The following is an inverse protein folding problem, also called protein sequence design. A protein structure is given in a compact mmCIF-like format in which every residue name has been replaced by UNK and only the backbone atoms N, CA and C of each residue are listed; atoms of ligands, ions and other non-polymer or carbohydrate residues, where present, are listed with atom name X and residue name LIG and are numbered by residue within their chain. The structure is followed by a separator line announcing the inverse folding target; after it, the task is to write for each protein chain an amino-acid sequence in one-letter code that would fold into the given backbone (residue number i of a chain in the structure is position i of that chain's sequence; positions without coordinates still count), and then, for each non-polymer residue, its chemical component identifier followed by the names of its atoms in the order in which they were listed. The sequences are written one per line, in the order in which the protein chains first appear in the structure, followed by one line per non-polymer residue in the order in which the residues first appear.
data_IF_250041625262
#
_entry.id   IF_250041625262
#
_cell.length_a   1.000
_cell.length_b   1.000
_cell.length_c   1.000
_cell.angle_alpha   90.00
_cell.angle_beta   90.00
_cell.angle_gamma   90.00
#
_symmetry.space_group_name_H-M   'P 1'
#
loop_
_entity.id
_entity.type
_entity.pdbx_description
1 polymer ?
#
# COMPACT_ATOMS: atom_id res chain seq x y z
N UNK A 1 -66.06 24.57 1.89
CA UNK A 1 -64.71 24.96 3.09
C UNK A 1 -65.26 24.02 4.17
N UNK A 2 -64.54 22.69 4.01
CA UNK A 2 -63.11 22.89 4.20
C UNK A 2 -62.08 21.37 3.27
N UNK A 3 -61.39 22.07 2.24
CA UNK A 3 -60.31 20.48 1.75
C UNK A 3 -59.84 19.79 2.69
N UNK A 4 -59.78 18.21 2.82
CA UNK A 4 -58.82 17.86 3.05
C UNK A 4 -57.49 17.70 2.75
N UNK A 5 -56.51 18.13 2.74
CA UNK A 5 -55.54 18.24 2.32
C UNK A 5 -54.50 16.92 2.31
N UNK A 6 -53.98 15.87 1.30
CA UNK A 6 -53.51 15.20 1.03
C UNK A 6 -52.25 15.57 1.91
N UNK A 7 -51.66 15.54 2.74
CA UNK A 7 -49.92 15.54 2.93
C UNK A 7 -49.22 14.64 1.92
N UNK A 8 -48.83 14.94 1.05
CA UNK A 8 -47.63 13.95 -0.14
C UNK A 8 -46.60 13.71 1.06
N UNK A 9 -46.19 12.81 1.60
CA UNK A 9 -44.95 12.13 2.16
C UNK A 9 -43.87 12.62 1.38
N UNK A 10 -43.53 13.72 0.89
CA UNK A 10 -42.21 13.31 0.17
C UNK A 10 -41.48 12.82 0.25
N UNK A 11 -40.64 11.65 -0.41
CA UNK A 11 -39.84 10.91 0.47
C UNK A 11 -38.53 11.65 0.19
N UNK A 12 -37.78 11.41 1.14
CA UNK A 12 -36.45 11.98 1.83
C UNK A 12 -35.48 11.68 1.03
N UNK A 13 -34.59 13.13 0.39
CA UNK A 13 -33.88 12.97 -0.72
C UNK A 13 -32.50 11.91 -0.75
N UNK A 14 -32.96 11.02 -1.96
CA UNK A 14 -31.99 10.01 -2.62
C UNK A 14 -30.87 11.22 -2.59
N UNK A 15 -29.88 10.76 -1.50
CA UNK A 15 -28.67 11.24 -1.91
C UNK A 15 -28.03 10.87 -3.06
N UNK A 16 -27.99 11.39 -4.67
CA UNK A 16 -27.31 10.92 -5.47
C UNK A 16 -25.87 11.38 -5.16
N UNK A 17 -25.18 10.13 -4.88
CA UNK A 17 -23.76 10.32 -4.19
C UNK A 17 -23.14 10.63 -5.89
N UNK A 18 -22.27 12.05 -5.42
CA UNK A 18 -21.74 12.74 -6.81
C UNK A 18 -20.74 11.63 -7.35
N UNK A 19 -20.64 10.64 -8.53
CA UNK A 19 -19.62 10.44 -9.01
C UNK A 19 -18.56 11.13 -9.64
N UNK A 20 -17.14 11.00 -9.08
CA UNK A 20 -16.09 11.93 -9.68
C UNK A 20 -15.31 11.35 -10.43
N UNK A 21 -14.85 11.50 -12.19
CA UNK A 21 -14.34 10.62 -12.54
C UNK A 21 -12.69 11.13 -12.40
N UNK A 22 -12.04 10.49 -12.00
CA UNK A 22 -10.49 10.19 -12.15
C UNK A 22 -9.82 9.58 -13.36
N UNK A 23 -9.07 10.24 -14.01
CA UNK A 23 -8.06 10.17 -15.31
C UNK A 23 -7.15 9.90 -15.07
N UNK A 24 -6.49 8.81 -15.16
CA UNK A 24 -4.60 8.61 -14.86
C UNK A 24 -4.94 8.40 -16.40
N UNK A 25 -3.93 9.15 -16.89
CA UNK A 25 -3.21 9.18 -18.05
C UNK A 25 -1.55 8.35 -18.12
N UNK A 26 -1.79 7.27 -19.08
CA UNK A 26 -0.60 6.25 -19.10
C UNK A 26 0.79 6.88 -19.65
N UNK A 27 1.98 6.53 -19.61
CA UNK A 27 3.12 6.93 -20.45
C UNK A 27 3.09 6.72 -21.59
N UNK A 28 2.35 5.96 -22.39
CA UNK A 28 1.67 5.99 -23.65
C UNK A 28 0.81 6.75 -24.56
N UNK A 29 0.13 7.26 -23.47
CA UNK A 29 -1.18 8.10 -23.49
C UNK A 29 -2.26 7.59 -23.68
N UNK A 30 -2.90 6.30 -23.03
CA UNK A 30 -3.94 5.40 -22.24
C UNK A 30 -4.42 6.27 -21.18
N UNK A 31 -5.85 6.66 -21.47
CA UNK A 31 -6.60 6.96 -20.38
C UNK A 31 -7.07 5.99 -19.47
N UNK A 32 -7.07 5.96 -18.43
CA UNK A 32 -7.85 5.12 -17.03
C UNK A 32 -8.66 6.03 -16.58
N UNK A 33 -9.85 5.56 -16.19
CA UNK A 33 -10.80 6.51 -16.25
C UNK A 33 -11.56 5.34 -14.70
N UNK A 34 -11.21 5.77 -14.24
CA UNK A 34 -11.61 5.65 -12.08
C UNK A 34 -12.94 6.42 -12.02
N UNK A 35 -14.15 5.60 -11.70
CA UNK A 35 -15.21 6.40 -10.83
C UNK A 35 -15.32 6.37 -9.65
N UNK A 36 -15.49 7.43 -8.76
CA UNK A 36 -15.06 7.17 -7.47
C UNK A 36 -16.75 8.57 -7.08
N UNK A 37 -16.90 7.44 -5.84
CA UNK A 37 -17.60 8.31 -5.25
C UNK A 37 -17.15 9.69 -4.06
N UNK A 38 -17.59 10.62 -3.36
CA UNK A 38 -16.99 11.41 -2.55
C UNK A 38 -16.39 10.77 -1.51
N UNK A 39 -16.99 9.31 -0.81
CA UNK A 39 -15.93 8.96 0.27
C UNK A 39 -14.98 8.24 0.11
N UNK A 40 -14.64 7.35 -1.06
CA UNK A 40 -13.53 6.74 -1.83
C UNK A 40 -12.66 7.90 -2.08
N UNK A 41 -13.10 9.06 -2.34
CA UNK A 41 -12.17 10.30 -2.66
C UNK A 41 -11.72 10.86 -1.61
N UNK A 42 -12.42 10.91 -0.20
CA UNK A 42 -12.05 11.11 1.03
C UNK A 42 -10.89 10.26 1.78
N UNK A 43 -11.13 9.10 1.37
CA UNK A 43 -10.10 7.80 1.91
C UNK A 43 -8.96 8.28 1.43
N UNK A 44 -8.83 8.18 -0.26
CA UNK A 44 -7.56 8.08 -1.28
C UNK A 44 -6.66 9.77 -0.26
N UNK A 45 -7.30 10.90 -0.28
CA UNK A 45 -6.60 12.02 0.22
C UNK A 45 -6.08 12.12 1.18
N UNK A 46 -6.57 11.02 2.26
CA UNK A 46 -6.54 10.90 3.89
C UNK A 46 -5.56 9.40 3.76
N UNK A 47 -5.33 8.37 2.76
CA UNK A 47 -5.16 7.06 2.82
C UNK A 47 -3.94 7.03 3.92
N UNK A 48 -2.74 7.43 3.53
CA UNK A 48 -1.70 7.81 4.45
C UNK A 48 -1.82 7.77 5.79
N UNK A 49 -2.70 8.85 6.00
CA UNK A 49 -3.10 9.21 7.21
C UNK A 49 -3.97 8.28 8.12
N UNK A 50 -5.00 7.45 7.36
CA UNK A 50 -5.52 6.99 7.86
C UNK A 50 -4.84 5.49 8.07
N UNK A 51 -4.03 5.02 7.57
CA UNK A 51 -3.08 4.11 7.46
C UNK A 51 -2.10 3.95 8.80
N UNK A 52 -1.84 5.00 8.88
CA UNK A 52 -0.97 6.21 10.04
C UNK A 52 -1.58 5.81 11.48
N UNK A 53 -2.93 5.27 11.90
CA UNK A 53 -3.66 5.69 12.66
C UNK A 53 -3.29 4.57 13.73
N UNK A 54 -2.91 3.33 13.67
CA UNK A 54 -2.09 2.26 14.08
C UNK A 54 -1.41 1.63 13.42
N UNK A 55 0.17 1.12 14.13
CA UNK A 55 1.14 0.52 13.71
C UNK A 55 0.21 -0.89 13.33
N UNK A 56 -0.52 -1.46 13.77
CA UNK A 56 -1.32 -2.89 13.15
C UNK A 56 -1.99 -2.63 11.87
N UNK A 57 -2.54 -1.82 11.60
CA UNK A 57 -2.88 -1.12 10.23
C UNK A 57 -1.68 -1.51 8.70
N UNK A 58 -0.82 -1.22 9.41
CA UNK A 58 0.32 -1.38 8.63
C UNK A 58 0.83 -2.46 8.28
N UNK A 59 0.40 -3.73 8.99
CA UNK A 59 0.77 -4.98 8.87
C UNK A 59 -0.16 -5.84 8.25
N UNK A 60 -1.71 -5.07 8.70
CA UNK A 60 -2.76 -5.31 8.01
C UNK A 60 -2.55 -5.31 6.46
N UNK A 61 -2.23 -3.99 5.92
CA UNK A 61 -2.22 -3.45 4.87
C UNK A 61 -1.01 -4.62 3.85
N UNK A 62 0.08 -4.56 4.47
CA UNK A 62 1.38 -4.98 3.81
C UNK A 62 0.52 -6.46 3.55
N UNK A 63 -0.12 -7.71 4.69
CA UNK A 63 0.00 -8.93 4.41
C UNK A 63 -1.20 -8.80 3.13
N UNK A 64 -2.01 -8.08 3.60
CA UNK A 64 -3.41 -7.89 2.39
C UNK A 64 -2.94 -7.62 0.75
N UNK A 65 -1.62 -6.83 0.84
CA UNK A 65 -1.41 -6.41 -0.22
C UNK A 65 -0.66 -7.45 -0.90
N UNK A 66 0.42 -8.38 -0.24
CA UNK A 66 0.79 -9.81 -0.67
C UNK A 66 -0.55 -11.00 -1.16
N UNK A 67 -1.48 -10.94 -0.27
CA UNK A 67 -2.29 -12.31 -0.43
C UNK A 67 -3.70 -11.68 -0.71
N UNK A 68 -3.95 -11.68 -1.92
CA UNK A 68 -5.34 -11.33 -2.03
C UNK A 68 -6.58 -11.02 -1.26
N UNK A 69 -7.15 -12.57 -0.82
CA UNK A 69 -8.03 -12.50 0.21
C UNK A 69 -7.73 -13.78 1.31
N UNK A 70 -7.75 -12.87 2.62
CA UNK A 70 -7.76 -13.60 3.35
C UNK A 70 -8.81 -13.88 5.02
N UNK A 71 -9.14 -14.77 5.56
CA UNK A 71 -10.11 -14.44 6.85
C UNK A 71 -9.05 -14.69 8.01
N UNK A 72 -10.09 -13.91 8.85
CA UNK A 72 -9.64 -13.19 9.81
C UNK A 72 -8.36 -14.37 10.79
N UNK A 73 -8.41 -15.64 10.77
CA UNK A 73 -7.76 -16.58 11.36
C UNK A 73 -6.41 -16.45 10.65
N UNK A 74 -6.31 -16.58 9.73
CA UNK A 74 -5.10 -16.27 8.66
C UNK A 74 -4.30 -15.22 8.67
N UNK A 75 -4.96 -14.54 8.92
CA UNK A 75 -4.76 -12.91 9.20
C UNK A 75 -3.49 -12.82 10.50
N UNK A 76 -4.54 -13.21 11.87
CA UNK A 76 -4.22 -12.98 13.24
C UNK A 76 -3.15 -13.88 12.94
N UNK A 77 -2.98 -14.94 12.97
CA UNK A 77 -1.47 -15.67 12.44
C UNK A 77 -0.11 -15.28 12.22
N UNK A 78 -0.23 -14.44 10.92
CA UNK A 78 0.30 -14.10 10.16
C UNK A 78 1.25 -12.41 10.81
N UNK A 79 0.24 -11.90 11.55
CA UNK A 79 0.44 -10.52 12.12
C UNK A 79 0.88 -10.76 14.12
N UNK A 80 0.58 -12.26 14.30
CA UNK A 80 0.98 -12.57 15.77
C UNK A 80 -0.10 -11.64 16.55
N UNK A 81 -0.69 -11.32 16.08
CA UNK A 81 -2.18 -10.68 17.03
C UNK A 81 -3.08 -11.31 17.05
N UNK A 82 -4.17 -10.96 18.45
CA UNK A 82 -5.01 -11.96 18.63
C UNK A 82 -6.29 -11.40 17.88
N UNK A 83 -7.37 -12.66 17.60
CA UNK A 83 -8.63 -12.30 16.33
C UNK A 83 -9.41 -11.07 16.95
N UNK A 84 -9.28 -10.89 18.14
CA UNK A 84 -10.21 -9.95 18.26
C UNK A 84 -9.90 -8.79 18.13
N UNK A 85 -8.38 -8.36 18.34
CA UNK A 85 -7.65 -7.22 17.78
C UNK A 85 -7.68 -6.79 16.08
N UNK A 86 -7.32 -8.07 16.13
CA UNK A 86 -7.39 -8.14 14.07
C UNK A 86 -8.63 -7.63 13.90
N UNK A 87 -9.88 -8.46 14.41
CA UNK A 87 -11.43 -7.69 14.09
C UNK A 87 -11.64 -6.19 14.30
N UNK A 88 -10.88 -5.88 15.15
CA UNK A 88 -11.46 -4.11 15.53
C UNK A 88 -10.81 -3.72 14.56
N UNK A 89 -9.45 -3.74 14.31
CA UNK A 89 -8.88 -3.18 12.95
C UNK A 89 -9.12 -3.52 11.91
N UNK A 90 -9.49 -4.48 11.48
CA UNK A 90 -10.57 -4.57 10.02
C UNK A 90 -11.47 -4.46 9.90
N UNK A 91 -12.31 -4.28 10.97
CA UNK A 91 -13.75 -3.11 10.84
C UNK A 91 -13.52 -1.80 10.36
N UNK A 92 -12.73 -1.10 12.04
CA UNK A 92 -12.47 0.39 11.71
C UNK A 92 -11.50 0.70 9.67
N UNK A 93 -10.65 -0.97 9.46
CA UNK A 93 -10.10 0.03 7.76
C UNK A 93 -11.43 -0.35 6.71
N UNK A 94 -12.64 -1.24 7.14
CA UNK A 94 -13.00 -1.56 6.21
C UNK A 94 -14.27 0.06 6.52
N UNK A 95 -14.89 0.29 7.59
CA UNK A 95 -15.43 1.71 7.83
C UNK A 95 -14.80 2.76 7.15
N UNK A 96 -13.62 3.01 7.29
CA UNK A 96 -12.53 4.24 6.25
C UNK A 96 -12.34 3.72 4.64
N UNK A 97 -13.09 2.75 4.39
CA UNK A 97 -13.57 1.97 2.85
C UNK A 97 -11.92 1.88 2.39
N UNK A 98 -11.05 1.16 3.31
CA UNK A 98 -9.51 0.76 3.08
C UNK A 98 -9.41 -0.49 2.33
N UNK A 99 -10.23 -1.31 3.03
CA UNK A 99 -10.23 -3.00 2.50
C UNK A 99 -11.62 -2.54 2.63
N UNK A 100 -12.22 -3.79 1.54
CA UNK A 100 -13.32 -4.78 1.59
C UNK A 100 -13.27 -6.15 2.28
N UNK A 101 -14.83 -6.62 1.94
CA UNK A 101 -15.00 -7.75 2.76
C UNK A 101 -15.91 -8.87 1.95
N UNK A 102 -16.11 -9.58 1.83
CA UNK A 102 -17.13 -11.20 1.60
C UNK A 102 -17.04 -12.37 2.38
N UNK A 103 -18.62 -12.91 2.09
CA UNK A 103 -18.58 -13.98 2.81
C UNK A 103 -17.49 -15.27 1.62
N UNK A 104 -17.08 -16.11 2.00
CA UNK A 104 -16.73 -16.99 1.06
C UNK A 104 -17.83 -18.12 0.72
N UNK A 105 -17.37 -18.46 -0.74
CA UNK A 105 -18.67 -19.12 -1.33
C UNK A 105 -18.56 -20.53 -0.67
N UNK A 106 -19.73 -21.25 -0.14
CA UNK A 106 -20.43 -22.22 0.00
C UNK A 106 -19.93 -23.06 0.39
N UNK A 107 -19.86 -23.40 2.71
CA UNK A 107 -20.40 -24.39 3.30
C UNK A 107 -19.53 -25.71 2.94
N UNK A 108 -18.43 -26.45 3.55
CA UNK A 108 -18.82 -27.72 4.27
C UNK A 108 -19.90 -27.65 5.23
N UNK A 109 -21.06 -29.00 5.10
CA UNK A 109 -21.98 -29.34 5.91
C UNK A 109 -21.78 -28.40 7.32
N UNK A 110 -22.67 -27.57 7.87
CA UNK A 110 -22.13 -27.06 9.11
C UNK A 110 -21.38 -26.08 9.57
N UNK A 111 -20.54 -25.50 9.09
CA UNK A 111 -19.76 -24.20 10.05
C UNK A 111 -20.20 -22.62 8.61
N UNK A 112 -20.25 -22.22 9.43
CA UNK A 112 -20.71 -20.90 9.14
C UNK A 112 -19.05 -20.35 7.98
N UNK A 113 -20.01 -19.39 6.91
CA UNK A 113 -18.95 -19.25 6.05
C UNK A 113 -17.75 -18.51 6.62
N UNK A 114 -16.30 -18.30 6.58
CA UNK A 114 -15.94 -17.17 6.64
C UNK A 114 -15.88 -16.22 6.26
N UNK A 115 -15.53 -14.84 6.89
CA UNK A 115 -15.59 -13.39 6.20
C UNK A 115 -13.80 -13.53 5.90
N UNK A 116 -14.11 -13.09 4.15
CA UNK A 116 -12.78 -12.81 4.00
C UNK A 116 -12.83 -11.18 3.16
N UNK A 117 -11.34 -10.62 3.57
CA UNK A 117 -11.04 -9.40 3.72
C UNK A 117 -10.36 -9.38 2.70
N UNK A 118 -9.99 -7.95 1.67
CA UNK A 118 -8.97 -7.33 0.96
C UNK A 118 -9.02 -6.05 1.12
N UNK A 119 -7.69 -5.83 0.36
CA UNK A 119 -7.86 -4.32 -0.08
C UNK A 119 -8.64 -3.76 -0.82
N UNK A 120 -9.05 -2.47 -1.13
CA UNK A 120 -10.12 -2.07 -2.11
C UNK A 120 -9.28 -1.56 -3.01
N UNK A 121 -9.30 -2.77 -4.57
CA UNK A 121 -8.05 -2.41 -5.07
C UNK A 121 -8.42 -1.33 -6.13
N UNK A 122 -9.95 -0.32 -6.50
CA UNK A 122 -9.93 0.22 -7.00
C UNK A 122 -9.18 2.17 -6.48
N UNK A 123 -9.25 1.62 -5.16
CA UNK A 123 -8.57 2.56 -4.84
C UNK A 123 -6.77 2.56 -4.67
N UNK A 124 -6.44 1.60 -4.51
CA UNK A 124 -5.02 1.06 -4.34
C UNK A 124 -4.60 1.51 -6.22
N UNK A 125 -5.61 0.83 -7.05
CA UNK A 125 -4.96 1.94 -8.35
C UNK A 125 -4.95 2.74 -8.28
N UNK A 126 -5.64 4.22 -7.97
CA UNK A 126 -5.26 5.43 -8.00
C UNK A 126 -4.43 5.52 -7.32
N UNK A 127 -3.91 5.01 -5.99
CA UNK A 127 -2.72 5.54 -5.06
C UNK A 127 -1.44 4.83 -6.13
N UNK A 128 -1.16 3.58 -6.79
CA UNK A 128 -0.33 2.86 -7.31
C UNK A 128 0.16 4.24 -8.93
N UNK A 129 -0.95 4.99 -9.30
CA UNK A 129 -0.48 5.64 -10.36
C UNK A 129 -0.88 7.16 -9.80
N UNK A 130 -0.52 7.29 -8.66
CA UNK A 130 -0.74 9.18 -7.88
C UNK A 130 0.86 9.31 -8.68
N UNK A 131 0.84 10.63 -8.79
CA UNK A 131 1.67 11.12 -9.42
C UNK A 131 3.29 11.23 -8.09
N UNK A 132 4.14 11.20 -8.98
CA UNK A 132 5.72 10.40 -8.19
C UNK A 132 5.69 11.88 -7.94
N UNK A 133 5.57 13.01 -7.56
CA UNK A 133 5.91 13.87 -7.28
C UNK A 133 5.15 15.43 -6.82
N UNK A 134 4.11 14.69 -6.42
CA UNK A 134 2.99 15.77 -6.05
C UNK A 134 3.12 17.08 -5.80
N UNK A 135 2.67 18.28 -6.46
CA UNK A 135 3.17 19.92 -6.46
C UNK A 135 2.63 20.36 -5.05
N UNK A 136 2.75 21.19 -4.50
CA UNK A 136 1.96 21.97 -3.10
C UNK A 136 0.97 22.67 -3.82
N UNK A 137 -0.28 22.67 -3.46
CA UNK A 137 -1.08 23.28 -4.32
C UNK A 137 -1.24 25.10 -3.85
N UNK A 138 -1.81 26.08 -4.60
CA UNK A 138 -1.49 27.61 -4.60
C UNK A 138 -2.01 28.10 -3.05
N UNK A 139 -3.30 27.36 -2.90
CA UNK A 139 -4.03 27.53 -2.21
C UNK A 139 -3.11 27.05 -0.35
N UNK A 140 -2.68 28.88 0.54
CA UNK A 140 -2.23 27.89 1.60
C UNK A 140 -3.11 27.35 2.76
N UNK A 141 -4.10 27.26 2.96
CA UNK A 141 -4.94 25.94 3.70
C UNK A 141 -4.91 24.76 3.27
N UNK A 142 -4.87 24.53 1.96
CA UNK A 142 -4.40 23.77 1.64
C UNK A 142 -3.02 22.74 1.87
N UNK A 143 -2.36 23.85 1.41
CA UNK A 143 -1.09 23.48 2.11
C UNK A 143 -0.41 22.63 3.15
N UNK A 144 -0.95 23.22 4.30
CA UNK A 144 -0.77 22.62 5.41
C UNK A 144 -1.04 20.62 5.54
N UNK A 145 -2.42 20.96 5.20
CA UNK A 145 -2.64 19.19 4.40
C UNK A 145 -2.00 18.49 3.82
N UNK A 146 -1.95 19.12 2.68
CA UNK A 146 -0.78 18.55 1.93
C UNK A 146 0.80 18.12 2.34
N UNK A 147 1.29 19.08 3.41
CA UNK A 147 2.44 18.87 4.11
C UNK A 147 2.89 17.65 5.35
N UNK A 148 1.13 17.79 5.71
CA UNK A 148 0.62 16.72 6.65
C UNK A 148 0.77 15.15 5.97
N UNK A 149 0.34 15.27 4.83
CA UNK A 149 -0.12 13.89 3.65
C UNK A 149 1.48 13.43 3.71
N UNK A 150 2.47 14.41 3.07
CA UNK A 150 3.31 14.05 2.48
C UNK A 150 4.56 13.89 3.74
N UNK A 151 4.29 14.41 5.50
CA UNK A 151 5.10 13.87 5.85
C UNK A 151 4.34 12.30 6.62
N UNK A 152 3.26 11.77 6.41
CA UNK A 152 2.45 10.75 6.49
C UNK A 152 2.85 9.29 5.75
N UNK A 153 3.10 9.95 4.46
CA UNK A 153 3.26 9.26 3.54
C UNK A 153 5.19 8.80 3.78
N UNK A 154 5.51 9.62 4.13
CA UNK A 154 7.31 9.18 4.73
C UNK A 154 7.14 7.93 5.99
N UNK A 155 6.51 8.13 6.87
CA UNK A 155 6.59 7.40 7.96
C UNK A 155 5.54 6.06 7.53
N UNK A 156 4.69 6.27 6.54
CA UNK A 156 4.24 4.66 6.12
C UNK A 156 5.23 4.10 5.33
N UNK A 157 6.13 4.58 4.75
CA UNK A 157 7.20 4.22 3.56
C UNK A 157 8.27 3.40 4.59
N UNK A 158 8.85 4.13 5.51
CA UNK A 158 9.84 3.63 6.88
C UNK A 158 9.22 2.74 7.47
N UNK A 159 7.65 2.68 7.78
CA UNK A 159 7.67 1.66 8.48
C UNK A 159 7.18 0.40 8.06
N UNK A 160 6.75 0.44 6.42
CA UNK A 160 6.45 -0.76 5.40
C UNK A 160 8.04 -1.31 4.98
N UNK A 161 9.05 -0.39 5.18
CA UNK A 161 10.59 -1.06 5.15
C UNK A 161 10.97 -1.90 6.46
N UNK A 162 10.71 -1.33 7.31
CA UNK A 162 11.16 -2.07 8.85
C UNK A 162 10.43 -3.28 8.84
N UNK A 163 8.66 -3.61 8.01
CA UNK A 163 7.72 -4.97 8.06
C UNK A 163 8.66 -5.30 7.68
N UNK A 164 9.10 -5.28 5.81
CA UNK A 164 10.18 -5.94 4.98
C UNK A 164 11.46 -6.52 5.31
N UNK A 165 12.21 -5.15 6.34
CA UNK A 165 13.75 -6.13 6.90
C UNK A 165 13.19 -7.33 7.94
N UNK A 166 12.64 -7.14 8.70
CA UNK A 166 11.82 -7.99 10.08
C UNK A 166 11.45 -9.21 9.46
N UNK A 167 10.76 -9.56 7.82
CA UNK A 167 10.69 -10.19 7.21
C UNK A 167 11.85 -11.08 7.17
N UNK A 168 12.80 -10.55 6.33
CA UNK A 168 14.15 -10.77 5.71
C UNK A 168 15.12 -11.51 7.07
N UNK A 169 14.74 -10.80 8.29
CA UNK A 169 15.79 -11.69 9.61
C UNK A 169 15.94 -13.37 9.69
N UNK A 170 14.54 -13.94 9.77
CA UNK A 170 14.23 -15.33 9.61
C UNK A 170 15.10 -16.47 8.68
N UNK A 171 14.97 -15.43 7.42
CA UNK A 171 15.76 -16.12 6.37
C UNK A 171 17.04 -15.94 6.79
N UNK A 172 17.70 -14.50 6.92
CA UNK A 172 19.61 -14.38 7.27
C UNK A 172 19.63 -15.70 8.25
N UNK A 173 18.95 -15.68 9.35
CA UNK A 173 18.71 -16.27 10.72
C UNK A 173 19.05 -18.30 10.43
N UNK A 174 18.31 -18.38 9.50
CA UNK A 174 17.86 -19.89 8.92
C UNK A 174 19.73 -19.60 7.98
N UNK A 175 19.67 -19.41 6.99
CA UNK A 175 21.19 -19.13 6.44
C UNK A 175 22.23 -19.39 7.44
N UNK A 176 22.57 -18.62 8.86
CA UNK A 176 23.73 -18.52 9.41
C UNK A 176 23.34 -19.86 10.30
N UNK A 177 22.63 -20.32 10.51
CA UNK A 177 22.55 -21.23 11.47
C UNK A 177 23.25 -22.76 10.98
N UNK A 178 22.88 -22.64 9.54
CA UNK A 178 23.36 -24.22 8.35
C UNK A 178 25.08 -23.41 8.55
N UNK A 179 25.76 -22.38 8.52
CA UNK A 179 27.24 -22.30 7.60
C UNK A 179 27.74 -23.40 8.55
N UNK A 180 27.85 -24.47 9.21
CA UNK A 180 28.87 -24.93 9.98
C UNK A 180 28.41 -26.81 9.02
N UNK A 181 27.42 -26.32 8.39
CA UNK A 181 27.04 -27.58 7.61
C UNK A 181 26.36 -27.21 6.02
N UNK A 182 27.95 -26.69 5.43
CA UNK A 182 27.88 -26.76 4.41
C UNK A 182 27.24 -27.20 3.07
N UNK A 183 27.04 -28.22 2.72
CA UNK A 183 25.84 -28.56 2.24
C UNK A 183 24.31 -28.12 2.27
N UNK A 184 23.95 -27.97 3.74
CA UNK A 184 22.93 -26.97 3.83
C UNK A 184 22.66 -25.40 3.62
N UNK A 185 23.84 -25.20 4.27
CA UNK A 185 24.13 -23.63 3.64
C UNK A 185 23.61 -23.38 2.02
N UNK A 186 24.56 -24.27 1.37
CA UNK A 186 24.36 -24.08 0.06
C UNK A 186 23.22 -24.34 -0.57
N UNK A 187 22.21 -24.95 -0.03
CA UNK A 187 20.78 -25.47 -0.72
C UNK A 187 20.43 -23.76 -0.42
N UNK A 188 20.20 -23.06 0.66
CA UNK A 188 19.52 -21.84 1.15
C UNK A 188 20.47 -20.82 0.18
N UNK A 189 21.62 -20.84 0.16
CA UNK A 189 22.27 -19.96 -1.06
C UNK A 189 21.59 -19.98 -1.77
N UNK A 190 21.60 -21.03 -2.65
CA UNK A 190 21.33 -21.21 -4.55
C UNK A 190 19.90 -21.10 -4.09
N UNK A 191 19.04 -21.02 -3.24
CA UNK A 191 17.40 -20.73 -3.54
C UNK A 191 17.12 -19.79 -2.84
N UNK A 192 17.93 -18.92 -2.26
CA UNK A 192 17.48 -17.31 -1.50
C UNK A 192 18.09 -16.29 -1.52
N UNK A 193 19.53 -16.58 -2.26
CA UNK A 193 20.85 -15.49 -2.20
C UNK A 193 21.33 -15.63 -3.43
N UNK A 194 21.46 -16.72 -4.40
CA UNK A 194 22.24 -16.68 -5.37
C UNK A 194 21.58 -15.81 -6.30
N UNK A 195 22.75 -15.00 -7.01
CA UNK A 195 21.98 -14.10 -8.75
C UNK A 195 21.28 -15.18 -9.60
N UNK A 196 21.11 -16.68 -9.44
CA UNK A 196 20.42 -17.02 -10.55
C UNK A 196 18.83 -17.85 -9.53
N UNK A 197 18.95 -16.92 -8.39
CA UNK A 197 17.40 -17.68 -7.84
C UNK A 197 16.09 -16.21 -8.28
N UNK A 198 15.68 -16.82 -8.49
CA UNK A 198 14.24 -15.31 -8.90
C UNK A 198 13.84 -15.48 -7.31
N UNK A 199 13.91 -15.91 -6.44
CA UNK A 199 14.11 -15.30 -4.85
C UNK A 199 14.77 -14.74 -4.12
N UNK A 200 15.98 -14.30 -4.76
CA UNK A 200 17.04 -13.70 -3.67
C UNK A 200 16.50 -12.38 -4.10
N UNK A 201 16.71 -11.94 -2.46
CA UNK A 201 16.67 -10.04 -2.68
C UNK A 201 17.59 -9.82 -2.99
N UNK A 202 17.34 -8.33 -3.61
CA UNK A 202 18.14 -6.91 -4.07
C UNK A 202 18.79 -5.99 -2.74
N UNK A 203 19.83 -5.88 -2.82
CA UNK A 203 20.63 -5.08 -1.97
C UNK A 203 21.30 -4.13 -2.64
N UNK A 204 21.14 -2.84 -3.38
CA UNK A 204 21.80 -2.06 -4.02
C UNK A 204 22.52 -1.12 -2.90
N UNK A 205 23.96 -0.59 -3.08
CA UNK A 205 24.61 0.54 -2.67
C UNK A 205 25.19 1.51 -3.46
N UNK A 206 24.61 2.40 -3.72
CA UNK A 206 25.14 3.32 -4.80
C UNK A 206 25.47 4.95 -4.25
N UNK A 207 26.61 5.13 -4.23
CA UNK A 207 26.68 6.93 -3.80
C UNK A 207 27.11 7.88 -5.38
N UNK A 208 26.18 8.90 -5.37
CA UNK A 208 26.21 10.02 -5.76
C UNK A 208 26.76 11.17 -5.63
N UNK A 209 27.37 11.82 -6.21
CA UNK A 209 27.20 13.42 -6.22
C UNK A 209 26.27 14.51 -6.35
N UNK A 210 26.13 15.14 -5.98
CA UNK A 210 24.92 16.24 -6.95
C UNK A 210 24.79 16.22 -8.03
N UNK A 211 25.52 16.85 -8.96
CA UNK A 211 25.43 16.45 -10.65
C UNK A 211 25.00 15.34 -10.99
N UNK A 212 25.36 13.58 -10.97
CA UNK A 212 25.51 12.56 -10.95
C UNK A 212 23.80 12.10 -10.50
N UNK A 213 23.67 12.45 -9.66
CA UNK A 213 22.08 12.42 -9.05
C UNK A 213 21.05 12.64 -9.67
N UNK A 214 21.02 14.02 -10.15
CA UNK A 214 20.33 14.67 -11.25
C UNK A 214 20.61 13.69 -12.48
N UNK A 215 21.41 13.39 -12.87
CA UNK A 215 20.88 12.61 -14.17
C UNK A 215 20.68 11.36 -13.64
N UNK A 216 20.76 10.26 -12.63
CA UNK A 216 20.12 9.38 -12.36
C UNK A 216 18.82 10.15 -11.77
N UNK A 217 18.11 10.60 -11.59
CA UNK A 217 16.92 11.03 -11.19
C UNK A 217 16.03 11.04 -12.83
N UNK A 218 16.80 11.56 -13.46
CA UNK A 218 16.31 11.71 -15.05
C UNK A 218 16.32 10.09 -15.36
N UNK A 219 17.20 9.46 -15.48
CA UNK A 219 17.35 8.09 -15.73
C UNK A 219 15.93 6.97 -14.47
N UNK A 220 15.95 7.60 -13.53
CA UNK A 220 14.40 6.80 -12.54
C UNK A 220 13.16 7.77 -13.07
N UNK A 221 12.78 8.36 -13.60
CA UNK A 221 11.79 8.80 -14.16
C UNK A 221 11.11 8.03 -15.86
N UNK A 222 12.74 7.60 -16.15
CA UNK A 222 12.10 6.64 -17.05
C UNK A 222 12.00 5.35 -16.62
N UNK A 223 12.91 4.32 -15.75
CA UNK A 223 12.51 3.69 -14.82
C UNK A 223 11.14 3.34 -14.30
N UNK A 224 10.52 4.23 -13.93
CA UNK A 224 9.10 4.24 -13.34
C UNK A 224 8.16 4.68 -14.43
N UNK A 225 8.39 5.44 -15.53
CA UNK A 225 7.71 4.75 -16.45
C UNK A 225 7.16 3.38 -16.71
N UNK A 226 8.65 2.49 -17.04
CA UNK A 226 7.91 1.39 -17.18
C UNK A 226 7.83 0.43 -15.98
N UNK A 227 7.74 1.36 -14.70
CA UNK A 227 7.07 0.43 -14.06
C UNK A 227 5.32 0.06 -13.76
N UNK A 228 4.78 1.62 -14.60
CA UNK A 228 3.67 1.71 -14.57
C UNK A 228 3.09 0.72 -15.65
N UNK A 229 4.16 0.72 -17.17
CA UNK A 229 3.53 -0.04 -18.15
C UNK A 229 3.32 -1.61 -17.27
N UNK A 230 4.30 -2.18 -16.60
CA UNK A 230 4.47 -3.85 -16.06
C UNK A 230 3.10 -4.08 -15.08
N UNK A 231 3.01 -2.62 -14.19
CA UNK A 231 2.04 -2.86 -13.43
C UNK A 231 0.65 -2.55 -14.21
N UNK A 232 0.21 -2.33 -14.98
CA UNK A 232 -1.00 -1.75 -15.65
C UNK A 232 -1.05 -3.41 -16.45
N UNK A 233 -0.24 -4.07 -17.60
CA UNK A 233 0.07 -5.28 -17.41
C UNK A 233 -0.79 -6.21 -16.24
N UNK A 234 -0.13 -6.08 -15.72
CA UNK A 234 -0.79 -7.25 -14.32
C UNK A 234 -1.77 -6.72 -13.93
N UNK A 235 -1.88 -5.16 -13.70
CA UNK A 235 -3.66 -5.08 -13.15
C UNK A 235 -4.77 -6.01 -14.32
N UNK A 236 -4.56 -5.96 -15.78
CA UNK A 236 -5.32 -6.13 -16.07
C UNK A 236 -5.16 -7.96 -16.63
N UNK A 237 -4.04 -8.70 -15.43
CA UNK A 237 -4.03 -9.95 -16.25
C UNK A 237 -5.05 -11.07 -14.84
N UNK A 238 -5.79 -11.58 -15.47
CA UNK A 238 -6.78 -12.34 -14.97
C UNK A 238 -6.28 -13.49 -14.37
N UNK A 239 -5.16 -13.87 -14.24
CA UNK A 239 -4.36 -15.27 -13.68
C UNK A 239 -3.48 -14.56 -12.32
N UNK A 240 -2.93 -13.29 -12.29
CA UNK A 240 -2.83 -12.56 -11.25
C UNK A 240 -3.74 -12.44 -9.97
N UNK A 241 -3.15 -13.59 -9.17
CA UNK A 241 -3.76 -13.53 -7.38
C UNK A 241 -3.10 -13.69 -6.64
N UNK A 242 -2.06 -13.20 -6.62
CA UNK A 242 -1.39 -13.30 -5.32
C UNK A 242 -0.08 -11.82 -5.85
N UNK A 243 0.45 -11.19 -5.05
CA UNK A 243 1.57 -10.32 -5.68
C UNK A 243 2.72 -10.62 -5.07
N UNK A 244 3.02 -11.78 -5.19
CA UNK A 244 3.91 -12.44 -5.04
C UNK A 244 5.77 -11.56 -4.77
N UNK A 245 5.65 -10.72 -5.40
CA UNK A 245 6.64 -9.49 -4.86
C UNK A 245 6.41 -8.28 -5.07
N UNK A 246 6.96 -7.49 -3.81
CA UNK A 246 6.48 -6.11 -3.73
C UNK A 246 8.25 -5.35 -3.74
N UNK A 247 8.32 -4.24 -4.96
CA UNK A 247 9.61 -4.05 -4.97
C UNK A 247 9.61 -2.46 -4.16
N UNK A 248 10.12 -2.22 -3.13
CA UNK A 248 10.69 -0.75 -2.89
C UNK A 248 12.13 -0.38 -3.20
N UNK A 249 12.21 1.42 -3.56
CA UNK A 249 13.25 2.04 -3.62
C UNK A 249 13.57 2.88 -2.91
N UNK A 250 14.35 3.71 -1.50
CA UNK A 250 14.11 4.66 -1.34
C UNK A 250 15.92 5.17 -1.62
N UNK A 251 15.67 6.33 -2.25
CA UNK A 251 17.14 7.70 -2.09
C UNK A 251 16.98 8.59 -0.96
N UNK A 252 18.04 8.25 -0.09
CA UNK A 252 18.17 9.07 1.16
C UNK A 252 19.62 10.70 0.84
N UNK A 253 19.23 11.96 0.81
CA UNK A 253 20.50 12.94 0.66
C UNK A 253 21.22 12.65 2.08
N UNK A 254 21.85 11.38 2.33
CA UNK A 254 22.60 11.27 3.27
C UNK A 254 23.12 12.63 3.72
N UNK A 255 23.87 13.55 3.15
CA UNK A 255 24.68 14.62 3.59
C UNK A 255 23.85 15.52 4.60
N UNK A 256 22.18 15.86 3.43
CA UNK A 256 21.62 16.66 4.50
C UNK A 256 21.21 16.29 5.54
N UNK A 257 20.54 14.97 5.52
CA UNK A 257 20.18 14.06 6.78
C UNK A 257 21.10 14.30 8.08
N UNK A 258 22.52 13.70 7.69
CA UNK A 258 23.56 14.12 8.49
C UNK A 258 23.38 15.56 9.63
N UNK A 259 23.97 16.87 8.19
CA UNK A 259 23.56 18.38 8.49
C UNK A 259 22.25 18.87 9.42
N UNK A 260 20.76 17.98 9.47
CA UNK A 260 19.98 18.58 9.87
C UNK A 260 20.05 17.56 11.41
N UNK A 261 20.50 16.54 11.34
CA UNK A 261 20.89 15.94 12.83
C UNK A 261 21.81 16.72 13.60
N UNK A 262 22.83 17.06 12.82
CA UNK A 262 23.70 17.77 13.64
C UNK A 262 23.50 19.07 14.49
N UNK A 263 22.68 19.94 13.19
CA UNK A 263 21.83 21.13 13.80
C UNK A 263 21.04 20.92 15.15
N UNK A 264 20.42 19.87 14.99
CA UNK A 264 19.56 19.63 16.16
C UNK A 264 19.77 18.81 17.77
N UNK A 265 21.09 18.36 17.85
CA UNK A 265 22.20 17.93 18.61
C UNK A 265 22.67 19.78 19.26
N UNK A 266 22.98 20.24 18.63
CA UNK A 266 23.43 21.60 18.73
C UNK A 266 22.16 22.77 19.51
N UNK A 267 21.27 22.36 19.55
CA UNK A 267 19.90 23.39 20.09
C UNK A 267 20.00 22.61 21.62
#
# INVERSE_FOLDING_TARGET
MSKKEHHEVVPDKMKVDKEQKFTITLPNGEEIIIKLNDKEIETIESYFHLLGKHNIRFDLFNILLVFDELNITQISHMVEQSKSTVARHLKSMEEDGMIISRKADKHQKGKIPPKLYQLNKKLLHVLEYSPINPKPPADPKKKVEFYKREINFCRVAIHSFKILLDLLNPLLNSFELYLDDLPNAKKIYDKYFSSDSKLAPFFGYTYFSEKYYEQYQKAQLDFVKKNIEILTAQNNDPEVKEREYVAFSVYLPLKALYTFKKKKIER
#
